data_IF_176648768400
#
_entry.id   IF_176648768400
#
_cell.length_a   1.000
_cell.length_b   1.000
_cell.length_c   1.000
_cell.angle_alpha   90.00
_cell.angle_beta   90.00
_cell.angle_gamma   90.00
#
_symmetry.space_group_name_H-M   'P 1'
#
loop_
_entity.id
_entity.type
_entity.pdbx_description
1 polymer ?
#
# COMPACT_ATOMS: atom_id res chain seq x y z
N UNK A 1 10.36 18.54 -5.86
CA UNK A 1 8.99 19.44 -6.34
C UNK A 1 8.95 19.40 -5.33
N UNK A 2 8.14 21.11 -5.23
CA UNK A 2 7.30 21.58 -4.05
C UNK A 2 5.89 21.80 -4.79
N UNK A 3 5.20 20.72 -3.85
CA UNK A 3 3.69 21.28 -4.57
C UNK A 3 2.71 21.75 -3.88
N UNK A 4 2.43 23.61 -4.87
CA UNK A 4 1.51 24.27 -4.24
C UNK A 4 0.51 23.87 -3.36
N UNK A 5 -0.32 24.35 -2.36
CA UNK A 5 -1.17 24.40 -1.95
C UNK A 5 -2.56 24.15 -2.64
N UNK A 6 -3.50 23.13 -2.98
CA UNK A 6 -4.05 22.52 -1.70
C UNK A 6 -3.15 21.07 -1.66
N UNK A 7 -2.11 20.77 -2.94
CA UNK A 7 -1.75 19.45 -3.56
C UNK A 7 -0.76 19.09 -2.53
N UNK A 8 0.00 19.90 -1.67
CA UNK A 8 0.99 19.19 -0.60
C UNK A 8 0.70 19.42 0.73
N UNK A 9 1.79 19.09 2.20
CA UNK A 9 1.18 19.37 2.97
C UNK A 9 1.13 20.34 3.36
N UNK A 10 -0.84 21.20 3.63
CA UNK A 10 -0.84 22.16 4.49
C UNK A 10 -1.31 22.87 6.04
N UNK A 11 -0.77 21.81 7.02
CA UNK A 11 -1.35 21.76 8.05
C UNK A 11 0.53 21.07 8.57
N UNK A 12 0.59 21.82 9.87
CA UNK A 12 1.52 21.30 10.66
C UNK A 12 1.64 20.14 10.78
N UNK A 13 0.92 19.21 11.43
CA UNK A 13 0.41 17.62 11.79
C UNK A 13 0.88 17.07 10.17
N UNK A 14 0.76 17.47 8.69
CA UNK A 14 1.10 17.12 7.32
C UNK A 14 2.46 17.20 7.37
N UNK A 15 2.73 18.29 7.82
CA UNK A 15 4.51 18.12 7.71
C UNK A 15 5.07 17.51 8.36
N UNK A 16 4.55 17.15 9.41
CA UNK A 16 5.68 16.15 10.36
C UNK A 16 5.48 14.53 10.26
N UNK A 17 3.85 14.66 9.73
CA UNK A 17 4.19 12.94 9.02
C UNK A 17 4.55 12.96 8.08
N UNK A 18 4.92 13.81 6.83
CA UNK A 18 5.89 13.60 5.65
C UNK A 18 7.30 13.55 6.31
N UNK A 19 7.33 14.51 6.98
CA UNK A 19 8.84 14.27 7.57
C UNK A 19 9.62 13.05 8.35
N UNK A 20 8.52 12.86 8.99
CA UNK A 20 8.68 11.07 9.48
C UNK A 20 8.62 9.93 8.36
N UNK A 21 7.85 10.42 7.28
CA UNK A 21 8.11 9.46 6.14
C UNK A 21 9.20 9.62 5.42
N UNK A 22 10.00 11.00 5.06
CA UNK A 22 10.94 11.05 4.27
C UNK A 22 12.41 10.67 4.96
N UNK A 23 11.92 10.55 7.04
CA UNK A 23 13.22 9.86 7.54
C UNK A 23 13.46 8.56 7.37
N UNK A 24 12.63 7.47 7.04
CA UNK A 24 12.67 6.62 7.09
C UNK A 24 12.84 6.32 5.71
N UNK A 25 12.11 7.22 4.43
CA UNK A 25 12.52 6.78 3.10
C UNK A 25 14.21 7.16 2.73
N UNK A 26 14.84 8.14 3.28
CA UNK A 26 16.32 8.34 3.19
C UNK A 26 16.88 7.33 3.68
N UNK A 27 16.83 6.34 4.72
CA UNK A 27 17.35 5.05 5.66
C UNK A 27 17.21 4.09 3.97
N UNK A 28 15.77 3.87 3.55
CA UNK A 28 15.53 3.10 2.92
C UNK A 28 15.82 2.92 1.55
N UNK A 29 16.12 3.73 1.07
CA UNK A 29 16.88 4.51 -0.22
C UNK A 29 18.22 3.50 -0.40
N UNK A 30 19.27 3.65 0.58
CA UNK A 30 20.23 3.30 1.00
C UNK A 30 20.58 1.86 0.60
N UNK A 31 19.37 0.99 1.20
CA UNK A 31 19.48 -0.49 1.05
C UNK A 31 18.30 -1.13 -0.08
N UNK A 32 17.51 -0.42 -0.69
CA UNK A 32 16.71 -0.68 -1.73
C UNK A 32 16.93 -1.12 -2.83
N UNK A 33 17.88 -1.26 -3.27
CA UNK A 33 18.74 -2.07 -4.34
C UNK A 33 19.03 -3.46 -4.19
N UNK A 34 19.67 -3.58 -2.97
CA UNK A 34 19.64 -4.77 -2.25
C UNK A 34 18.92 -5.77 -1.62
N UNK A 35 17.47 -4.86 -1.37
CA UNK A 35 16.67 -5.72 -1.16
C UNK A 35 15.76 -6.07 -2.37
N UNK A 36 15.69 -5.52 -3.11
CA UNK A 36 15.01 -5.61 -4.58
C UNK A 36 15.68 -7.05 -4.79
N UNK A 37 16.90 -6.56 -4.90
CA UNK A 37 17.62 -8.48 -5.90
C UNK A 37 17.69 -9.51 -5.17
N UNK A 38 17.76 -9.35 -3.46
CA UNK A 38 17.95 -10.25 -2.76
C UNK A 38 16.86 -10.75 -2.51
N UNK A 39 15.24 -9.92 -2.59
CA UNK A 39 13.68 -10.42 -2.28
C UNK A 39 13.71 -10.54 -0.76
N UNK A 40 14.74 -9.55 -0.12
CA UNK A 40 14.68 -9.62 1.47
C UNK A 40 13.47 -8.28 1.97
N UNK A 41 13.22 -8.48 3.01
CA UNK A 41 12.58 -6.63 3.66
C UNK A 41 12.91 -5.77 4.37
N UNK A 42 12.59 -4.75 3.86
CA UNK A 42 13.34 -3.48 3.98
C UNK A 42 13.39 -3.15 5.33
N UNK A 43 14.26 -3.97 6.84
CA UNK A 43 13.90 -3.64 7.99
C UNK A 43 14.14 -2.33 8.23
N UNK A 44 15.34 -1.71 7.96
CA UNK A 44 16.18 -0.45 7.93
C UNK A 44 15.53 0.63 8.30
N UNK A 45 14.23 0.58 6.88
CA UNK A 45 12.97 1.84 6.92
C UNK A 45 12.16 1.51 7.71
N UNK A 46 11.96 0.66 8.10
CA UNK A 46 10.73 0.00 9.49
C UNK A 46 11.11 0.38 10.77
N UNK A 47 12.17 0.13 11.09
CA UNK A 47 12.99 0.27 12.17
C UNK A 47 12.76 1.95 12.43
N UNK A 48 12.67 2.94 11.50
CA UNK A 48 12.49 4.33 11.83
C UNK A 48 11.15 4.48 11.92
N UNK A 49 10.31 4.20 10.86
CA UNK A 49 8.79 3.80 11.19
C UNK A 49 8.41 3.99 12.48
N UNK A 50 8.88 2.89 12.76
CA UNK A 50 8.57 2.33 14.21
C UNK A 50 8.97 3.26 15.00
N UNK A 51 10.32 3.30 15.60
CA UNK A 51 11.23 4.24 16.40
C UNK A 51 10.50 5.94 16.36
N UNK A 52 9.67 6.45 15.45
CA UNK A 52 9.37 7.49 15.48
C UNK A 52 7.60 7.80 15.06
N UNK A 53 6.77 6.32 15.38
CA UNK A 53 5.45 6.53 15.61
C UNK A 53 4.66 6.11 14.58
N UNK A 54 5.18 6.43 13.47
CA UNK A 54 5.09 6.18 11.95
C UNK A 54 3.48 5.42 12.07
N UNK A 55 3.82 4.44 12.63
CA UNK A 55 2.94 2.88 12.36
C UNK A 55 1.71 3.17 13.67
N UNK A 56 1.68 3.46 14.46
CA UNK A 56 0.45 4.14 15.05
C UNK A 56 -0.06 5.28 14.45
N UNK A 57 0.15 6.15 13.60
CA UNK A 57 -0.45 7.11 12.83
C UNK A 57 -2.31 7.32 13.01
N UNK A 58 -2.92 5.38 12.51
CA UNK A 58 -4.22 5.79 12.50
C UNK A 58 -5.11 5.18 13.45
N UNK A 59 -3.99 4.65 14.51
CA UNK A 59 -4.66 4.28 16.24
C UNK A 59 -5.34 5.70 16.48
N UNK A 60 -6.22 5.47 17.39
CA UNK A 60 -6.93 6.94 18.03
C UNK A 60 -6.00 7.11 19.25
N UNK A 61 -6.18 8.85 18.96
CA UNK A 61 -5.27 9.43 20.47
C UNK A 61 -5.67 8.48 21.47
N UNK A 62 -6.57 8.03 22.12
CA UNK A 62 -7.00 7.23 23.46
C UNK A 62 -5.61 6.81 23.49
N UNK A 63 -5.36 5.48 22.36
CA UNK A 63 -4.85 4.50 22.47
C UNK A 63 -3.32 5.02 21.96
N UNK A 64 -3.04 6.14 21.88
CA UNK A 64 -1.67 6.39 21.77
C UNK A 64 -0.98 6.86 20.18
N UNK A 65 -1.87 6.53 19.63
CA UNK A 65 -2.00 7.41 18.11
C UNK A 65 -1.57 8.44 18.36
N UNK A 66 -2.25 9.09 16.46
CA UNK A 66 -2.80 10.04 16.27
C UNK A 66 -3.98 10.48 15.31
N UNK A 67 -5.11 8.89 15.52
CA UNK A 67 -6.09 9.38 14.39
C UNK A 67 -5.94 10.08 13.40
N UNK A 68 -5.08 9.28 12.26
CA UNK A 68 -4.51 10.26 11.31
C UNK A 68 -5.59 9.80 10.29
N UNK A 69 -6.14 10.47 9.04
CA UNK A 69 -7.15 10.39 8.21
C UNK A 69 -6.43 9.92 6.88
N UNK A 70 -7.38 9.64 5.90
CA UNK A 70 -6.77 9.32 4.35
C UNK A 70 -6.07 10.43 3.64
N UNK A 71 -6.21 11.44 3.95
CA UNK A 71 -5.24 12.28 3.05
C UNK A 71 -3.71 12.49 4.09
N UNK A 72 -3.63 12.04 4.99
CA UNK A 72 -2.49 11.91 6.44
C UNK A 72 -1.45 10.63 5.49
N UNK A 73 -2.29 9.32 5.17
CA UNK A 73 -1.48 8.26 4.40
C UNK A 73 -1.23 8.54 3.13
N UNK A 74 -1.68 9.69 2.53
CA UNK A 74 -1.81 9.94 1.00
C UNK A 74 -0.64 10.67 1.12
N UNK A 75 -0.47 11.69 1.69
CA UNK A 75 0.89 12.47 2.02
C UNK A 75 2.11 11.36 2.63
N UNK A 76 2.15 11.02 3.04
CA UNK A 76 2.81 10.29 4.09
C UNK A 76 3.30 9.05 3.21
N UNK A 77 2.03 8.26 2.48
CA UNK A 77 3.20 6.81 1.94
C UNK A 77 3.65 7.28 0.32
N UNK A 78 3.40 8.65 0.04
CA UNK A 78 3.79 9.05 -1.23
C UNK A 78 5.03 9.34 -0.96
N UNK A 79 5.61 9.92 0.46
CA UNK A 79 6.97 10.94 0.64
C UNK A 79 7.82 9.66 1.11
N UNK A 80 7.26 8.42 1.50
CA UNK A 80 7.88 7.08 2.12
C UNK A 80 8.71 5.95 0.48
N UNK A 81 7.25 6.26 -0.12
CA UNK A 81 7.48 5.58 -1.49
C UNK A 81 8.71 6.40 -2.14
N UNK A 82 9.13 6.92 -2.04
CA UNK A 82 10.40 8.05 -2.94
C UNK A 82 11.75 7.16 -2.48
N UNK A 83 11.52 6.38 -1.31
CA UNK A 83 12.76 6.10 -1.14
C UNK A 83 12.50 4.11 -1.01
N UNK A 84 11.36 3.55 -0.78
CA UNK A 84 11.23 2.02 -0.98
C UNK A 84 9.72 1.89 -1.13
N UNK A 85 9.24 1.25 -2.64
CA UNK A 85 7.50 1.23 -2.46
C UNK A 85 7.67 -0.07 -2.15
N UNK A 86 8.32 -1.00 -1.87
CA UNK A 86 8.30 -2.37 -1.50
C UNK A 86 7.71 -1.94 0.68
N UNK A 87 8.65 -1.06 1.07
CA UNK A 87 8.63 -0.72 2.41
C UNK A 87 6.98 0.18 2.64
N UNK A 88 6.95 0.70 1.55
CA UNK A 88 5.67 1.89 1.23
C UNK A 88 4.46 1.18 1.24
N UNK A 89 4.14 0.06 0.02
CA UNK A 89 3.34 -0.57 0.32
C UNK A 89 2.85 -1.38 1.51
N UNK A 90 3.80 -1.80 2.00
CA UNK A 90 3.27 -3.17 3.04
C UNK A 90 2.76 -1.75 4.58
N UNK A 91 3.76 -0.61 4.50
CA UNK A 91 2.86 0.04 5.58
C UNK A 91 1.51 0.59 5.24
N UNK A 92 1.54 0.80 3.69
CA UNK A 92 0.23 1.28 3.52
C UNK A 92 -0.92 0.53 4.13
N UNK A 93 -0.92 -0.70 3.78
CA UNK A 93 -1.77 -1.73 3.38
C UNK A 93 -2.66 -1.79 5.11
N UNK A 94 -1.25 -1.61 5.82
CA UNK A 94 -1.04 -1.62 7.54
C UNK A 94 -1.84 -0.57 7.92
N UNK A 95 -1.85 0.56 7.74
CA UNK A 95 -2.61 1.83 7.83
C UNK A 95 -3.58 2.01 7.15
N UNK A 96 -4.00 1.39 6.24
CA UNK A 96 -5.17 1.51 5.09
C UNK A 96 -6.01 0.61 6.17
N UNK A 97 -6.02 -1.03 6.72
CA UNK A 97 -6.35 -1.79 7.31
C UNK A 97 -7.14 -0.90 8.63
N UNK A 98 -6.15 -0.24 9.54
CA UNK A 98 -6.41 -0.07 11.09
C UNK A 98 -7.30 1.09 10.65
N UNK A 99 -7.28 1.80 9.73
CA UNK A 99 -8.18 3.19 9.28
C UNK A 99 -9.34 2.83 9.35
N UNK A 100 -9.87 1.66 8.15
CA UNK A 100 -10.57 1.22 7.86
C UNK A 100 -11.77 0.84 9.06
N UNK A 101 -11.05 -0.20 9.50
CA UNK A 101 -11.27 -1.32 11.18
C UNK A 101 -12.03 0.02 11.99
N UNK A 102 -11.28 1.27 12.10
CA UNK A 102 -11.69 2.06 12.96
C UNK A 102 -13.11 3.45 12.84
N UNK A 103 -12.50 3.10 11.03
CA UNK A 103 -13.84 4.03 11.10
C UNK A 103 -15.21 3.43 11.01
N UNK A 104 -14.97 2.16 9.93
CA UNK A 104 -16.34 1.09 9.69
C UNK A 104 -16.82 0.76 11.68
N UNK A 105 -15.94 0.97 12.60
CA UNK A 105 -16.43 0.72 14.01
C UNK A 105 -17.02 -1.28 14.04
N UNK A 106 -16.43 -1.76 12.89
CA UNK A 106 -16.56 -3.72 12.17
C UNK A 106 -16.12 -4.28 13.31
N UNK A 107 -14.63 -4.16 14.20
CA UNK A 107 -14.40 -5.00 15.42
C UNK A 107 -15.02 -4.53 16.78
N UNK A 108 -14.73 -5.46 17.57
CA UNK A 108 -15.30 -5.14 18.75
C UNK A 108 -14.20 -4.31 19.19
N UNK A 109 -14.10 -3.55 20.36
CA UNK A 109 -13.18 -2.57 21.26
C UNK A 109 -12.00 -3.36 21.50
N UNK A 110 -12.46 -4.44 22.00
CA UNK A 110 -11.13 -5.56 22.66
C UNK A 110 -10.28 -6.10 21.60
N UNK A 111 -10.99 -6.31 20.39
CA UNK A 111 -10.21 -6.67 19.25
C UNK A 111 -9.03 -5.28 18.96
N UNK A 112 -9.59 -4.19 18.63
CA UNK A 112 -9.06 -3.33 18.39
C UNK A 112 -7.81 -2.57 18.87
N UNK A 113 -8.37 -2.34 20.09
CA UNK A 113 -7.14 -1.98 21.49
C UNK A 113 -6.19 -2.95 21.42
N UNK A 114 -6.57 -4.41 21.66
CA UNK A 114 -5.01 -5.31 21.66
C UNK A 114 -4.66 -4.72 20.63
N UNK A 115 -4.50 -4.95 19.57
CA UNK A 115 -3.94 -5.53 17.71
C UNK A 115 -3.41 -3.07 18.16
N UNK A 116 -3.64 -2.03 18.53
CA UNK A 116 -3.75 -0.87 18.36
C UNK A 116 -2.47 -0.64 19.43
N UNK A 117 -2.52 -1.19 20.82
CA UNK A 117 -1.79 -1.14 22.18
C UNK A 117 -0.70 -2.01 21.79
N UNK A 118 -0.33 -2.89 20.44
CA UNK A 118 0.81 -3.83 20.51
C UNK A 118 1.33 -3.10 19.22
N UNK A 119 0.94 -2.03 18.48
CA UNK A 119 1.49 -1.50 17.49
C UNK A 119 1.87 0.02 17.83
N UNK A 120 1.14 0.38 19.12
CA UNK A 120 1.91 1.87 19.08
C UNK A 120 3.10 1.61 20.06
N UNK A 121 3.23 0.34 21.27
CA UNK A 121 3.90 0.36 21.67
C UNK A 121 5.32 -0.51 21.09
N UNK A 122 5.43 -1.27 20.37
CA UNK A 122 6.63 -1.74 19.23
C UNK A 122 7.03 -0.54 18.78
N UNK A 123 8.39 0.05 19.34
CA UNK A 123 9.31 1.26 19.52
C UNK A 123 10.54 0.09 18.92
N UNK A 124 10.95 -0.70 19.12
CA UNK A 124 12.36 -1.55 19.23
C UNK A 124 12.78 -2.06 17.77
N UNK A 125 11.85 -1.30 16.60
CA UNK A 125 12.19 -1.40 15.07
C UNK A 125 12.08 -2.45 14.77
N UNK A 126 11.19 -3.72 15.65
CA UNK A 126 10.26 -4.81 14.92
C UNK A 126 9.43 -4.24 14.29
N UNK A 127 8.58 -3.01 15.02
CA UNK A 127 7.11 -3.21 14.58
C UNK A 127 6.29 -4.03 14.73
N UNK A 128 4.52 -3.83 14.59
CA UNK A 128 3.70 -4.72 15.02
C UNK A 128 2.79 -4.25 13.80
N UNK A 129 3.26 -4.83 12.60
CA UNK A 129 2.36 -4.65 11.45
C UNK A 129 1.82 -5.63 11.36
N UNK A 130 0.14 -4.93 11.02
CA UNK A 130 -0.92 -6.23 10.56
C UNK A 130 -1.51 -5.87 9.31
N UNK A 131 -2.10 -7.36 8.34
CA UNK A 131 -2.48 -7.18 7.07
C UNK A 131 -3.18 -8.29 7.03
N UNK A 132 -4.25 -7.78 5.96
CA UNK A 132 -5.30 -8.56 5.86
C UNK A 132 -4.94 -9.35 4.73
N UNK A 133 -4.93 -10.85 4.56
CA UNK A 133 -4.63 -12.15 3.96
C UNK A 133 -6.03 -12.88 3.25
N UNK A 134 -6.19 -12.04 2.46
CA UNK A 134 -7.48 -12.87 1.66
C UNK A 134 -6.94 -13.59 0.58
N UNK A 135 -6.37 -13.19 -0.22
CA UNK A 135 -5.88 -14.20 -1.38
C UNK A 135 -5.63 -15.47 -1.28
N UNK A 136 -6.26 -16.19 -2.85
CA UNK A 136 -5.66 -17.52 -2.63
C UNK A 136 -5.35 -17.80 -3.91
N UNK A 137 -4.79 -19.16 -4.22
CA UNK A 137 -4.36 -19.32 -5.77
C UNK A 137 -5.47 -20.10 -6.62
N UNK A 138 -6.28 -20.07 -5.94
CA UNK A 138 -7.86 -20.95 -6.87
C UNK A 138 -8.54 -19.94 -6.75
N UNK A 139 -8.95 -18.63 -5.95
CA UNK A 139 -10.22 -17.72 -6.08
C UNK A 139 -9.83 -16.51 -7.26
N UNK A 140 -8.87 -16.59 -7.34
CA UNK A 140 -8.04 -14.62 -8.01
C UNK A 140 -8.89 -13.72 -7.35
N UNK A 141 -9.08 -12.90 -7.30
CA UNK A 141 -9.41 -11.25 -6.51
C UNK A 141 -10.22 -11.80 -5.87
N UNK A 142 -10.13 -11.53 -4.06
CA UNK A 142 -11.55 -11.66 -2.93
C UNK A 142 -12.35 -10.46 -3.59
N UNK A 143 -12.24 -9.61 -4.41
CA UNK A 143 -13.52 -8.72 -5.05
C UNK A 143 -14.21 -9.16 -5.51
N UNK A 144 -13.97 -10.79 -6.10
CA UNK A 144 -15.14 -11.11 -6.92
C UNK A 144 -15.99 -11.83 -6.60
N UNK A 145 -16.23 -11.85 -5.18
CA UNK A 145 -17.07 -12.83 -4.02
C UNK A 145 -16.64 -14.44 -3.34
N UNK A 146 -17.28 -15.32 -3.56
CA UNK A 146 -17.24 -16.42 -3.39
C UNK A 146 -16.22 -16.90 -1.89
N UNK A 147 -16.95 -17.75 -1.56
CA UNK A 147 -16.19 -18.56 -0.22
C UNK A 147 -14.76 -19.37 -0.12
N UNK A 148 -13.98 -18.74 0.29
CA UNK A 148 -12.49 -18.99 0.48
C UNK A 148 -12.24 -20.48 0.76
N UNK A 149 -11.40 -21.45 0.00
CA UNK A 149 -10.87 -22.51 0.08
C UNK A 149 -10.02 -23.07 1.88
N UNK A 150 -9.73 -21.87 2.19
CA UNK A 150 -9.26 -21.84 3.81
C UNK A 150 -10.58 -21.72 4.31
N UNK A 151 -10.47 -23.10 5.39
CA UNK A 151 -11.54 -23.14 6.12
C UNK A 151 -11.23 -23.06 7.44
N UNK A 152 -12.08 -22.59 8.26
CA UNK A 152 -12.61 -22.40 10.12
C UNK A 152 -13.35 -23.28 10.64
N UNK A 153 -12.82 -24.18 10.85
CA UNK A 153 -13.48 -25.40 11.54
C UNK A 153 -13.57 -25.33 13.36
N UNK A 154 -15.07 -24.47 13.89
CA UNK A 154 -15.18 -24.54 15.24
C UNK A 154 -15.41 -25.93 15.82
N UNK A 155 -14.38 -25.66 16.84
CA UNK A 155 -14.03 -27.36 17.87
C UNK A 155 -13.75 -26.41 19.12
N UNK A 156 -14.51 -27.25 19.91
CA UNK A 156 -14.34 -26.80 21.64
C UNK A 156 -14.63 -25.17 21.80
N UNK A 157 -13.63 -24.95 22.36
CA UNK A 157 -13.24 -23.67 22.53
C UNK A 157 -12.86 -22.69 21.79
N UNK A 158 -12.73 -23.12 20.63
CA UNK A 158 -12.07 -22.54 19.49
C UNK A 158 -11.81 -22.52 18.13
N UNK A 159 -11.13 -22.73 16.97
CA UNK A 159 -11.35 -22.69 15.48
C UNK A 159 -9.86 -23.16 15.40
N UNK A 160 -9.99 -24.18 14.26
CA UNK A 160 -8.92 -24.39 13.57
C UNK A 160 -9.04 -24.27 11.87
N UNK A 161 -7.80 -23.79 11.67
CA UNK A 161 -7.58 -23.40 10.26
C UNK A 161 -6.47 -23.99 9.77
N UNK A 162 -7.56 -24.73 8.10
CA UNK A 162 -6.73 -24.95 7.48
C UNK A 162 -6.40 -23.97 6.03
N UNK A 163 -5.40 -24.27 5.57
CA UNK A 163 -5.38 -23.57 3.74
C UNK A 163 -4.39 -22.75 3.54
N UNK A 164 -4.45 -22.03 2.15
CA UNK A 164 -3.37 -21.30 1.94
C UNK A 164 -3.26 -19.72 1.56
N UNK A 165 -2.96 -18.55 2.02
CA UNK A 165 -2.95 -17.65 1.59
C UNK A 165 -1.41 -16.47 0.60
N UNK A 166 -1.85 -16.74 -0.93
CA UNK A 166 -0.93 -16.02 -1.18
C UNK A 166 -1.37 -14.06 -1.11
N UNK A 167 -0.07 -13.90 -1.66
CA UNK A 167 0.29 -12.23 -1.51
C UNK A 167 -0.08 -12.05 -0.02
N UNK A 168 0.23 -12.24 0.49
CA UNK A 168 0.51 -11.96 1.83
C UNK A 168 1.59 -10.72 2.46
N UNK A 169 1.65 -9.88 2.17
CA UNK A 169 2.66 -8.64 1.85
C UNK A 169 3.41 -8.39 3.49
N UNK A 170 4.05 -8.36 3.56
CA UNK A 170 4.73 -8.46 4.75
C UNK A 170 5.41 -9.46 5.46
N UNK A 171 4.98 -10.36 5.15
CA UNK A 171 4.84 -11.58 5.92
C UNK A 171 5.62 -12.02 6.98
N UNK A 172 7.19 -11.21 6.18
CA UNK A 172 7.82 -11.92 7.05
C UNK A 172 8.39 -11.29 8.50
N UNK A 173 7.26 -10.10 9.00
CA UNK A 173 8.19 -8.84 9.88
C UNK A 173 6.31 -8.61 10.06
N UNK A 174 4.89 -9.46 9.69
CA UNK A 174 3.94 -9.09 10.63
C UNK A 174 3.86 -9.52 11.85
N UNK A 175 3.03 -8.92 12.65
CA UNK A 175 2.66 -9.77 14.07
C UNK A 175 0.93 -10.16 13.73
N UNK A 176 0.63 -9.76 12.85
CA UNK A 176 -0.92 -10.01 13.05
C UNK A 176 -1.46 -10.21 11.35
N UNK A 177 -2.13 -11.22 11.29
CA UNK A 177 -2.94 -11.48 9.95
C UNK A 177 -4.78 -11.41 9.99
N UNK A 178 -5.00 -10.29 9.18
CA UNK A 178 -6.51 -11.07 9.41
C UNK A 178 -6.73 -11.84 8.10
N UNK A 179 -6.80 -13.27 8.50
CA UNK A 179 -7.00 -14.35 7.68
C UNK A 179 -8.61 -14.50 7.10
N UNK A 180 -8.76 -14.91 6.05
CA UNK A 180 -10.49 -14.99 5.40
C UNK A 180 -10.58 -16.48 5.50
N UNK A 181 -11.33 -17.13 5.70
CA UNK A 181 -11.76 -18.41 5.84
C UNK A 181 -13.28 -18.73 5.69
N UNK A 182 -13.90 -19.53 5.05
CA UNK A 182 -14.98 -20.59 5.38
C UNK A 182 -15.50 -20.96 6.61
N UNK A 183 -16.02 -20.47 7.51
CA UNK A 183 -16.27 -20.99 8.83
C UNK A 183 -17.42 -21.81 8.76
N UNK A 184 -17.01 -22.72 9.62
CA UNK A 184 -17.91 -24.17 9.70
C UNK A 184 -18.23 -23.97 10.87
N UNK A 185 -19.91 -24.24 11.41
CA UNK A 185 -19.91 -24.68 12.67
C UNK A 185 -21.19 -25.33 13.00
N UNK A 186 -20.93 -26.85 12.83
CA UNK A 186 -21.62 -27.97 12.99
C UNK A 186 -22.20 -28.34 11.56
N UNK A 187 -22.52 -28.52 11.24
CA UNK A 187 -23.99 -29.00 10.08
C UNK A 187 -24.14 -27.32 9.52
N UNK A 188 -24.30 -26.78 9.95
CA UNK A 188 -24.57 -25.59 9.27
C UNK A 188 -24.11 -25.18 8.16
N UNK A 189 -24.54 -24.50 6.91
CA UNK A 189 -23.79 -23.68 5.80
C UNK A 189 -22.68 -23.16 6.24
N UNK A 190 -21.40 -22.99 5.24
CA UNK A 190 -20.09 -22.52 5.95
C UNK A 190 -20.70 -20.83 5.31
N UNK A 191 -20.03 -19.59 6.20
CA UNK A 191 -19.88 -18.17 5.99
C UNK A 191 -18.56 -17.65 5.78
N UNK A 192 -18.58 -16.65 5.20
CA UNK A 192 -17.71 -15.74 5.06
C UNK A 192 -17.05 -15.62 6.28
N UNK A 193 -16.14 -15.79 6.99
CA UNK A 193 -15.48 -14.90 8.38
C UNK A 193 -13.70 -14.66 7.72
N UNK A 194 -13.57 -13.62 8.49
CA UNK A 194 -12.02 -12.63 9.58
C UNK A 194 -11.61 -13.35 10.32
N UNK A 195 -10.58 -13.82 10.41
CA UNK A 195 -9.77 -14.23 12.00
C UNK A 195 -8.65 -13.68 12.05
N UNK A 196 -8.60 -12.65 13.06
CA UNK A 196 -7.22 -12.10 13.81
C UNK A 196 -6.36 -12.77 14.48
N UNK A 197 -5.01 -13.91 13.40
CA UNK A 197 -4.06 -14.47 13.56
C UNK A 197 -2.83 -13.75 14.24
N UNK A 198 -2.11 -13.94 14.93
CA UNK A 198 -0.89 -14.38 15.83
C UNK A 198 0.05 -14.62 14.39
N UNK A 199 0.83 -13.93 13.82
CA UNK A 199 1.76 -14.70 13.17
C UNK A 199 2.71 -15.84 13.22
N UNK A 200 3.22 -15.95 14.76
CA UNK A 200 3.05 -16.91 15.75
C UNK A 200 2.23 -17.71 15.83
N UNK A 201 1.05 -18.34 15.22
CA UNK A 201 0.50 -19.25 15.98
C UNK A 201 0.85 -20.66 15.12
N UNK A 202 0.80 -21.91 16.14
CA UNK A 202 1.50 -23.37 15.89
C UNK A 202 0.75 -23.67 14.53
N UNK A 203 1.42 -24.25 13.73
CA UNK A 203 0.60 -24.61 12.68
C UNK A 203 0.69 -23.46 11.13
N UNK A 204 1.13 -22.31 11.52
CA UNK A 204 1.15 -21.43 10.34
C UNK A 204 2.94 -21.20 9.95
N UNK A 205 2.44 -21.67 8.83
CA UNK A 205 4.56 -21.37 8.16
C UNK A 205 4.13 -20.20 7.09
N UNK A 206 5.29 -19.74 6.85
CA UNK A 206 5.20 -18.86 5.48
C UNK A 206 6.16 -19.95 4.58
N UNK A 207 6.08 -20.20 3.45
CA UNK A 207 6.59 -20.50 2.03
C UNK A 207 7.43 -19.48 1.63
N UNK A 208 8.52 -19.13 1.12
CA UNK A 208 9.33 -18.03 0.68
C UNK A 208 8.94 -18.56 -1.12
N UNK A 209 7.82 -18.34 -1.42
CA UNK A 209 7.19 -17.94 -3.05
C UNK A 209 7.12 -16.42 -3.43
N UNK A 210 7.69 -15.61 -2.51
CA UNK A 210 7.48 -14.40 -3.92
C UNK A 210 8.77 -14.01 -4.21
N UNK A 211 8.16 -14.30 -5.44
CA UNK A 211 9.81 -13.92 -7.40
C UNK A 211 8.62 -13.58 -8.45
N UNK A 212 8.92 -12.15 -8.41
CA UNK A 212 8.29 -10.76 -9.00
C UNK A 212 8.84 -10.01 -10.01
N UNK A 213 8.41 -9.36 -10.76
CA UNK A 213 8.71 -8.46 -11.74
C UNK A 213 9.38 -7.27 -10.67
N UNK A 214 8.20 -6.77 -10.30
CA UNK A 214 8.12 -5.59 -9.31
C UNK A 214 7.96 -5.55 -7.98
N UNK A 215 8.17 -4.87 -7.05
CA UNK A 215 8.09 -5.22 -5.88
C UNK A 215 8.24 -5.91 -5.07
N UNK A 216 9.74 -6.42 -5.24
CA UNK A 216 10.30 -7.35 -4.98
C UNK A 216 10.71 -7.80 -3.29
N UNK A 217 10.49 -6.70 -2.98
CA UNK A 217 10.66 -7.05 -1.31
C UNK A 217 9.86 -6.67 -0.47
N UNK A 218 8.84 -6.75 -1.00
CA UNK A 218 7.37 -6.80 0.06
C UNK A 218 7.20 -7.95 0.66
N UNK A 219 8.26 -9.17 0.61
CA UNK A 219 8.05 -10.34 1.24
C UNK A 219 6.54 -10.67 1.43
N UNK A 220 6.21 -10.91 0.32
CA UNK A 220 4.63 -11.42 -0.30
C UNK A 220 4.11 -12.85 -0.24
N UNK A 221 4.76 -13.11 0.32
CA UNK A 221 4.99 -14.68 0.79
C UNK A 221 3.79 -15.48 0.97
N UNK A 222 3.65 -16.90 0.28
CA UNK A 222 2.87 -17.96 0.70
C UNK A 222 2.34 -18.45 2.39
N UNK A 223 1.12 -18.04 2.85
CA UNK A 223 1.17 -18.16 4.29
C UNK A 223 0.51 -19.24 3.92
N UNK A 224 0.43 -20.35 4.54
CA UNK A 224 0.62 -21.95 5.00
C UNK A 224 0.05 -21.98 6.43
N UNK A 225 -1.30 -22.11 6.69
CA UNK A 225 -2.05 -23.27 7.87
C UNK A 225 -2.69 -24.36 7.60
N UNK A 226 -1.75 -25.35 8.86
CA UNK A 226 -2.35 -26.59 8.86
C UNK A 226 -2.54 -27.34 10.25
N UNK A 227 -3.66 -27.37 10.71
CA UNK A 227 -4.05 -27.06 12.21
C UNK A 227 -4.25 -26.11 12.98
N UNK A 228 -3.78 -24.98 12.39
CA UNK A 228 -3.70 -23.62 13.15
C UNK A 228 -4.69 -23.32 14.45
N UNK A 229 -4.47 -23.50 15.20
CA UNK A 229 -5.62 -23.36 16.17
C UNK A 229 -5.36 -21.83 17.36
N UNK A 230 -6.79 -21.45 17.12
CA UNK A 230 -6.93 -19.92 17.24
C UNK A 230 -8.34 -20.01 18.16
N UNK A 231 -8.56 -19.21 19.40
CA UNK A 231 -9.44 -18.92 20.47
C UNK A 231 -10.58 -18.50 19.64
N UNK A 232 -11.84 -19.17 20.45
CA UNK A 232 -13.34 -18.15 19.55
C UNK A 232 -13.41 -16.80 19.81
N UNK A 233 -12.41 -15.84 20.32
CA UNK A 233 -12.54 -14.51 20.32
C UNK A 233 -11.76 -13.96 19.15
N UNK A 234 -11.01 -15.09 18.21
CA UNK A 234 -10.35 -14.76 16.69
C UNK A 234 -10.97 -14.57 15.89
N UNK A 235 -11.84 -14.57 16.01
CA UNK A 235 -13.33 -14.54 14.28
C UNK A 235 -13.34 -12.72 14.58
N UNK A 236 -13.61 -12.11 13.91
CA UNK A 236 -13.31 -10.72 13.13
C UNK A 236 -14.23 -10.39 12.48
N UNK A 237 -15.60 -9.73 12.63
CA UNK A 237 -16.68 -9.31 11.32
C UNK A 237 -15.86 -8.81 10.28
N UNK A 238 -16.42 -9.39 9.23
CA UNK A 238 -15.58 -9.26 7.80
C UNK A 238 -17.27 -8.42 6.63
N UNK A 239 -16.82 -6.75 6.15
CA UNK A 239 -17.86 -6.65 5.32
C UNK A 239 -18.00 -7.44 4.44
N UNK A 240 -19.23 -7.70 4.26
CA UNK A 240 -20.10 -8.54 2.76
C UNK A 240 -19.39 -7.86 1.65
N UNK A 241 -18.41 -8.52 0.38
CA UNK A 241 -18.47 -7.88 -0.93
C UNK A 241 -19.54 -6.90 -1.19
N UNK A 242 -19.69 -5.49 -0.99
CA UNK A 242 -20.58 -4.80 -1.79
C UNK A 242 -21.57 -3.94 -1.06
N UNK A 243 -21.16 -4.03 0.69
CA UNK A 243 -21.81 -3.71 1.25
C UNK A 243 -21.81 -1.82 1.35
N UNK A 244 -22.49 -1.06 2.47
CA UNK A 244 -22.49 -0.07 2.73
C UNK A 244 -20.68 0.24 3.20
N UNK A 245 -20.17 -0.25 3.48
CA UNK A 245 -18.31 -0.32 4.00
C UNK A 245 -17.36 -0.22 2.42
N UNK A 246 -17.89 -0.26 1.56
CA UNK A 246 -17.16 -0.87 0.24
C UNK A 246 -16.68 1.17 0.40
N UNK A 247 -17.38 2.50 0.55
CA UNK A 247 -16.65 3.37 -0.05
C UNK A 247 -15.51 4.10 0.82
N UNK A 248 -16.30 3.57 2.68
CA UNK A 248 -14.73 3.21 3.12
C UNK A 248 -13.59 2.71 2.72
N UNK A 249 -13.48 1.47 2.14
CA UNK A 249 -12.71 0.25 1.84
C UNK A 249 -11.63 1.10 0.58
N UNK A 250 -12.51 1.84 -0.36
CA UNK A 250 -11.87 2.83 -1.32
C UNK A 250 -11.34 3.72 -0.85
N UNK A 251 -11.83 4.50 0.11
CA UNK A 251 -10.96 5.96 0.51
C UNK A 251 -9.88 5.23 1.21
N UNK A 252 -9.77 4.62 1.68
CA UNK A 252 -8.64 3.70 2.31
C UNK A 252 -7.41 3.72 1.51
N UNK A 253 -8.05 3.03 0.16
CA UNK A 253 -7.31 2.16 -1.05
C UNK A 253 -6.46 3.48 -1.49
N UNK A 254 -6.98 4.62 -1.32
CA UNK A 254 -6.18 5.43 -1.62
C UNK A 254 -4.74 6.07 -1.05
N UNK A 255 -4.43 5.80 0.46
CA UNK A 255 -2.91 5.55 0.72
C UNK A 255 -2.07 4.42 0.33
N UNK A 256 -2.46 3.32 -0.74
CA UNK A 256 -1.88 2.24 -1.48
C UNK A 256 -1.45 2.96 -2.47
N UNK A 257 -2.99 3.74 -3.47
CA UNK A 257 -2.41 4.44 -4.50
C UNK A 257 -1.23 5.99 -4.97
N UNK A 258 -0.98 6.32 -3.54
CA UNK A 258 0.06 6.98 -2.86
C UNK A 258 1.72 6.34 -2.91
N UNK A 259 1.39 5.37 -2.76
CA UNK A 259 2.98 4.62 -3.36
C UNK A 259 3.45 4.82 -4.49
N UNK A 260 2.63 4.38 -5.84
CA UNK A 260 2.55 4.30 -6.91
C UNK A 260 3.05 5.75 -7.49
N UNK A 261 2.53 6.98 -6.74
CA UNK A 261 3.00 7.99 -6.95
C UNK A 261 3.90 8.69 -6.62
N UNK A 262 4.35 8.03 -5.35
CA UNK A 262 5.98 8.41 -4.18
C UNK A 262 6.54 7.66 -5.66
N UNK A 263 6.40 6.72 -5.80
CA UNK A 263 7.90 5.69 -7.00
C UNK A 263 8.23 6.73 -8.56
N UNK A 264 6.44 7.27 -8.78
CA UNK A 264 6.92 7.79 -10.02
C UNK A 264 7.48 9.42 -9.70
N UNK A 265 7.49 9.82 -8.48
CA UNK A 265 8.14 11.76 -7.86
C UNK A 265 9.75 11.17 -7.98
N UNK A 266 10.23 9.89 -7.17
CA UNK A 266 11.39 9.21 -7.36
C UNK A 266 11.87 9.33 -9.25
N UNK A 267 11.24 8.55 -9.97
CA UNK A 267 11.65 8.19 -11.68
C UNK A 267 11.86 9.12 -11.62
N UNK A 268 10.91 10.46 -11.73
CA UNK A 268 11.16 11.91 -12.07
C UNK A 268 12.60 12.54 -12.00
N UNK A 269 12.20 12.69 -10.16
CA UNK A 269 13.45 12.78 -9.62
C UNK A 269 14.93 12.68 -10.20
N UNK A 270 15.44 11.87 -10.65
CA UNK A 270 16.27 10.88 -10.57
C UNK A 270 16.46 11.37 -12.52
N UNK A 271 15.63 11.18 -13.33
CA UNK A 271 15.56 11.41 -14.90
C UNK A 271 16.06 12.85 -14.59
N UNK A 272 15.47 13.45 -13.88
CA UNK A 272 15.82 15.41 -14.12
C UNK A 272 16.97 15.54 -13.35
N UNK A 273 17.58 14.90 -12.55
CA UNK A 273 18.80 15.59 -11.93
C UNK A 273 20.11 14.49 -12.77
N UNK A 274 19.89 13.37 -13.72
CA UNK A 274 20.33 12.88 -14.75
C UNK A 274 21.05 13.80 -15.75
N UNK A 275 19.42 14.12 -16.13
CA UNK A 275 19.67 15.69 -17.44
C UNK A 275 20.36 16.47 -17.07
N UNK A 276 20.40 17.13 -15.60
CA UNK A 276 21.09 18.51 -15.31
C UNK A 276 22.43 18.03 -15.54
N UNK A 277 22.81 16.71 -14.77
CA UNK A 277 24.43 16.33 -14.69
C UNK A 277 24.87 15.84 -16.03
N UNK A 278 24.48 14.86 -16.93
CA UNK A 278 24.85 14.72 -18.12
C UNK A 278 25.47 15.61 -19.40
N UNK A 279 26.58 15.59 -19.70
CA UNK A 279 27.16 16.83 -20.35
C UNK A 279 27.96 15.83 -21.18
N UNK A 280 27.35 15.57 -22.92
CA UNK A 280 28.06 14.68 -23.98
C UNK A 280 28.83 15.38 -24.29
N UNK A 281 30.37 14.80 -25.16
CA UNK A 281 30.85 15.77 -25.75
C UNK A 281 30.39 16.59 -26.88
N UNK A 282 29.71 16.08 -27.59
CA UNK A 282 28.70 16.64 -28.35
C UNK A 282 28.16 18.18 -28.58
N UNK A 283 27.83 18.07 -27.10
CA UNK A 283 27.29 19.44 -26.63
C UNK A 283 28.32 20.68 -26.12
N UNK A 284 29.61 20.14 -26.40
CA UNK A 284 30.35 21.50 -25.80
C UNK A 284 30.48 22.34 -24.39
N UNK A 285 30.30 21.00 -23.32
CA UNK A 285 30.06 20.85 -22.30
C UNK A 285 28.82 21.18 -21.43
N UNK A 286 27.81 21.73 -22.52
CA UNK A 286 25.71 22.00 -21.83
C UNK A 286 25.53 20.51 -21.34
N UNK A 287 24.76 20.92 -20.42
CA UNK A 287 24.13 19.19 -20.32
C UNK A 287 23.02 19.60 -20.88
N UNK A 288 22.56 18.34 -21.23
CA UNK A 288 21.66 17.60 -22.41
C UNK A 288 19.92 18.02 -21.99
N UNK A 289 19.84 18.64 -20.41
CA UNK A 289 18.96 20.01 -20.31
C UNK A 289 18.40 21.14 -21.00
N UNK A 290 19.62 21.55 -21.93
CA UNK A 290 19.50 22.40 -22.55
C UNK A 290 18.59 22.00 -23.97
N UNK A 291 18.09 20.58 -24.98
CA UNK A 291 18.36 20.32 -25.44
C UNK A 291 16.58 20.40 -25.53
N UNK A 292 15.71 20.88 -26.56
CA UNK A 292 14.44 20.98 -26.77
C UNK A 292 13.25 19.61 -26.35
N UNK A 293 13.72 18.56 -27.10
CA UNK A 293 13.19 17.38 -26.88
C UNK A 293 13.31 16.89 -25.04
N UNK A 294 14.41 17.16 -24.35
CA UNK A 294 14.54 16.59 -22.95
C UNK A 294 13.39 17.63 -22.01
N UNK A 295 13.80 18.78 -22.30
CA UNK A 295 12.42 20.03 -21.56
C UNK A 295 11.33 19.40 -21.85
N UNK A 296 10.91 18.58 -23.31
CA UNK A 296 9.28 18.68 -23.91
C UNK A 296 9.34 17.49 -22.75
N UNK A 297 10.15 16.19 -22.46
CA UNK A 297 10.01 15.29 -21.81
C UNK A 297 9.93 15.34 -19.96
N UNK A 298 10.34 16.73 -19.87
CA UNK A 298 10.56 17.19 -18.21
C UNK A 298 8.91 18.02 -18.09
N UNK A 299 8.43 18.57 -18.79
CA UNK A 299 7.53 19.34 -18.78
C UNK A 299 6.27 17.99 -18.94
N UNK A 300 6.16 16.94 -19.31
CA UNK A 300 4.86 15.68 -20.06
C UNK A 300 5.46 15.27 -18.03
N UNK A 301 6.37 15.11 -17.53
CA UNK A 301 6.59 14.10 -16.45
C UNK A 301 5.92 15.17 -15.35
N UNK A 302 6.34 16.20 -15.10
CA UNK A 302 5.29 17.38 -14.31
C UNK A 302 4.21 17.35 -14.53
N UNK A 303 3.49 17.31 -15.83
CA UNK A 303 2.30 17.38 -16.08
C UNK A 303 1.47 16.00 -15.15
N UNK A 304 1.84 15.00 -15.89
CA UNK A 304 1.16 13.37 -15.65
C UNK A 304 1.30 13.75 -13.54
N UNK A 305 2.42 13.68 -12.94
CA UNK A 305 2.54 14.16 -11.91
C UNK A 305 1.56 15.09 -11.38
N UNK A 306 1.53 15.95 -11.69
CA UNK A 306 0.36 17.04 -11.37
C UNK A 306 -0.88 16.89 -10.96
N UNK A 307 -1.07 16.09 -12.47
CA UNK A 307 -2.51 15.15 -12.56
C UNK A 307 -2.89 14.57 -11.51
N UNK A 308 -2.05 13.51 -11.42
CA UNK A 308 -2.19 12.27 -10.57
C UNK A 308 -1.98 12.67 -9.22
N UNK A 309 -1.61 13.48 -8.35
CA UNK A 309 -1.15 13.71 -6.82
C UNK A 309 -2.23 15.30 -7.03
N UNK A 310 -2.61 16.22 -7.71
CA UNK A 310 -3.84 16.85 -7.97
C UNK A 310 -5.52 16.11 -7.85
N UNK A 311 -5.30 15.13 -8.41
CA UNK A 311 -6.67 14.15 -8.04
C UNK A 311 -6.86 13.59 -6.85
N UNK A 312 -5.42 12.59 -6.70
CA UNK A 312 -5.34 11.71 -5.79
C UNK A 312 -5.89 12.54 -4.64
N UNK A 313 -4.77 13.77 -4.02
CA UNK A 313 -4.52 14.75 -2.71
C UNK A 313 -6.13 15.47 -2.58
N UNK A 314 -6.90 16.04 -3.51
CA UNK A 314 -8.23 16.74 -3.82
C UNK A 314 -9.23 16.01 -3.30
N UNK A 315 -9.15 14.44 -3.74
CA UNK A 315 -9.99 13.73 -3.34
C UNK A 315 -10.32 13.13 -2.21
N UNK A 316 -8.78 12.18 -1.54
CA UNK A 316 -8.72 12.69 -0.53
C UNK A 316 -9.05 13.73 0.72
N UNK A 317 -9.01 14.93 0.47
CA UNK A 317 -9.41 15.60 1.16
C UNK A 317 -10.85 16.04 1.21
N UNK A 318 -11.50 15.58 0.28
CA UNK A 318 -12.77 15.82 -0.29
C UNK A 318 -13.24 14.65 0.86
N UNK A 319 -12.98 13.50 0.64
CA UNK A 319 -13.14 12.58 1.90
C UNK A 319 -13.51 12.84 2.87
N UNK A 320 -12.20 13.15 4.03
CA UNK A 320 -11.69 13.48 4.94
C UNK A 320 -12.72 14.78 5.75
N UNK A 321 -13.23 15.84 4.93
CA UNK A 321 -13.91 16.52 4.82
C UNK A 321 -15.97 16.25 4.93
N UNK A 322 -15.57 15.05 4.26
CA UNK A 322 -17.55 14.67 4.48
C UNK A 322 -17.83 13.35 3.57
N UNK A 323 -17.16 12.47 4.46
CA UNK A 323 -17.65 10.76 4.11
C UNK A 323 -18.74 10.84 3.41
N UNK A 324 -19.00 10.20 2.02
CA UNK A 324 -20.42 9.93 1.54
C UNK A 324 -19.73 8.81 0.22
N UNK A 325 -21.14 8.03 0.52
CA UNK A 325 -20.90 6.92 -0.74
C UNK A 325 -21.03 7.67 -1.80
N UNK A 326 -21.63 8.85 -2.37
CA UNK A 326 -21.46 9.45 -3.51
C UNK A 326 -20.12 9.54 -4.20
N UNK A 327 -19.31 9.53 -3.41
CA UNK A 327 -17.95 9.65 -3.63
C UNK A 327 -17.67 8.27 -4.24
N UNK A 328 -17.83 7.33 -4.52
CA UNK A 328 -17.33 6.02 -4.90
C UNK A 328 -16.47 6.20 -6.08
N UNK A 329 -17.15 6.89 -7.49
CA UNK A 329 -16.79 6.81 -8.72
C UNK A 329 -15.39 8.13 -8.37
N UNK A 330 -15.36 8.77 -8.34
CA UNK A 330 -14.37 9.68 -8.10
C UNK A 330 -13.04 8.76 -6.83
N UNK A 331 -13.42 8.23 -5.70
CA UNK A 331 -12.18 7.35 -5.26
C UNK A 331 -11.45 6.54 -6.03
N UNK A 332 -12.49 6.11 -6.83
CA UNK A 332 -12.28 5.11 -8.10
C UNK A 332 -11.41 5.59 -8.73
N UNK A 333 -11.52 7.05 -9.49
CA UNK A 333 -10.82 7.57 -10.31
C UNK A 333 -9.42 8.11 -10.09
N UNK A 334 -9.78 8.87 -8.34
CA UNK A 334 -8.38 9.15 -7.99
C UNK A 334 -7.05 8.01 -7.89
N UNK A 335 -7.89 6.56 -7.79
CA UNK A 335 -6.64 5.38 -7.27
C UNK A 335 -6.18 5.45 -8.72
N UNK A 336 -7.15 5.21 -10.08
CA UNK A 336 -7.10 4.76 -11.21
C UNK A 336 -6.07 5.67 -12.21
N UNK A 337 -6.53 6.67 -12.12
CA UNK A 337 -5.14 7.77 -12.50
C UNK A 337 -4.13 8.00 -11.81
N UNK A 338 -3.74 8.24 -10.56
CA UNK A 338 -2.60 7.80 -9.67
C UNK A 338 -1.55 6.78 -10.49
N UNK A 339 -2.51 5.77 -10.58
CA UNK A 339 -1.61 4.35 -10.39
C UNK A 339 -1.37 4.22 -12.17
N UNK A 340 -1.69 4.67 -13.37
CA UNK A 340 -1.53 4.79 -14.61
C UNK A 340 -0.38 6.11 -14.85
N UNK A 341 -0.80 6.77 -14.50
CA UNK A 341 0.00 8.08 -14.30
C UNK A 341 1.46 7.78 -14.04
N UNK A 342 1.59 7.01 -12.91
CA UNK A 342 2.49 6.64 -12.23
C UNK A 342 3.51 5.57 -13.05
N UNK A 343 3.13 4.85 -14.43
CA UNK A 343 3.50 4.11 -15.27
C UNK A 343 3.76 4.77 -16.53
N UNK A 344 2.95 6.11 -16.93
CA UNK A 344 3.78 6.70 -17.91
C UNK A 344 4.67 7.49 -17.35
N UNK A 345 4.76 7.96 -16.46
CA UNK A 345 5.73 8.87 -15.79
C UNK A 345 7.61 8.42 -15.54
N UNK A 346 6.94 6.60 -15.14
CA UNK A 346 8.66 6.20 -15.41
C UNK A 346 8.84 5.35 -16.79
N UNK A 347 7.97 5.25 -17.87
CA UNK A 347 7.93 5.26 -18.99
C UNK A 347 8.96 6.43 -19.63
N UNK A 348 8.47 7.45 -19.25
CA UNK A 348 8.68 9.07 -19.84
C UNK A 348 9.79 9.26 -19.21
N UNK A 349 10.23 8.83 -18.54
CA UNK A 349 11.48 8.93 -17.43
C UNK A 349 12.73 8.16 -17.88
N UNK A 350 12.56 6.95 -17.95
CA UNK A 350 12.88 5.90 -18.82
C UNK A 350 13.54 6.57 -20.25
N UNK A 351 12.75 6.78 -20.97
CA UNK A 351 13.05 7.59 -22.64
C UNK A 351 14.20 9.07 -22.39
N UNK A 352 13.85 9.82 -21.17
CA UNK A 352 14.43 10.68 -20.61
C UNK A 352 16.07 10.57 -20.69
N UNK A 353 15.88 9.60 -20.08
CA UNK A 353 17.54 8.71 -19.33
C UNK A 353 18.28 8.53 -20.57
N UNK A 354 17.18 7.44 -22.22
CA UNK A 354 18.06 6.79 -22.64
C UNK A 354 18.69 5.46 -22.18
N UNK A 355 19.07 4.92 -22.91
CA UNK A 355 19.68 3.77 -22.51
C UNK A 355 20.19 3.46 -21.38
N UNK A 356 20.98 4.67 -20.99
CA UNK A 356 21.32 4.20 -19.13
C UNK A 356 20.13 4.03 -18.22
N UNK A 357 19.28 4.08 -18.85
CA UNK A 357 17.77 3.52 -17.50
C UNK A 357 17.97 2.07 -18.21
N UNK A 358 18.40 0.99 -18.71
CA UNK A 358 18.40 -0.13 -18.96
C UNK A 358 19.42 -0.83 -17.49
N UNK A 359 20.82 0.20 -16.96
CA UNK A 359 21.26 -0.70 -15.88
C UNK A 359 20.89 -1.03 -14.63
N UNK A 360 21.05 -2.16 -14.30
CA UNK A 360 20.65 -2.65 -13.25
C UNK A 360 21.27 -2.42 -11.97
N UNK A 361 22.28 -1.15 -11.98
CA UNK A 361 22.76 -0.25 -11.20
C UNK A 361 21.79 0.62 -10.78
N UNK A 362 20.68 1.66 -11.78
CA UNK A 362 20.10 2.52 -11.65
C UNK A 362 18.81 2.71 -10.84
N UNK A 363 18.30 2.94 -9.71
CA UNK A 363 16.99 3.11 -9.11
C UNK A 363 16.03 3.16 -9.91
N UNK A 364 16.09 3.93 -11.39
CA UNK A 364 14.93 3.44 -12.33
C UNK A 364 14.08 3.01 -12.75
N UNK A 365 15.14 1.90 -13.45
CA UNK A 365 14.72 0.13 -13.66
C UNK A 365 13.80 -0.27 -12.91
N UNK A 366 14.25 -0.25 -11.23
CA UNK A 366 13.42 -0.35 -10.07
C UNK A 366 12.21 0.37 -10.01
N UNK A 367 12.17 1.68 -10.50
CA UNK A 367 10.88 2.37 -10.41
C UNK A 367 10.00 2.32 -11.63
N UNK A 368 10.44 2.05 -12.66
CA UNK A 368 9.69 1.23 -13.92
C UNK A 368 9.28 -0.23 -13.83
N UNK A 369 9.63 -1.35 -12.77
CA UNK A 369 9.17 -2.30 -12.61
C UNK A 369 8.05 -2.65 -11.36
N UNK A 370 8.31 -1.25 -10.15
CA UNK A 370 7.55 -1.36 -9.13
C UNK A 370 6.46 -0.48 -9.39
N UNK A 371 6.23 0.28 -10.09
CA UNK A 371 4.97 0.97 -10.67
C UNK A 371 3.94 -0.24 -10.84
N UNK A 372 4.19 -0.89 -11.72
CA UNK A 372 2.87 -1.62 -12.02
C UNK A 372 2.25 -2.60 -11.44
N UNK A 373 2.83 -3.07 -10.09
CA UNK A 373 2.01 -3.45 -8.98
C UNK A 373 0.82 -2.86 -8.77
N UNK A 374 0.35 -1.26 -8.98
CA UNK A 374 -0.39 -0.45 -8.59
C UNK A 374 -1.98 -1.19 -9.86
N UNK A 375 -1.79 -1.17 -10.59
CA UNK A 375 -2.73 -1.68 -11.83
C UNK A 375 -3.75 -2.81 -10.97
N UNK A 376 -3.01 -3.58 -9.94
CA UNK A 376 -3.36 -4.84 -9.33
C UNK A 376 -4.22 -4.78 -8.31
N UNK A 377 -4.07 -3.27 -7.69
CA UNK A 377 -4.76 -3.08 -6.12
C UNK A 377 -6.52 -2.85 -6.99
N UNK A 378 -6.98 -3.02 -6.36
CA UNK A 378 -8.57 -3.08 -6.39
C UNK A 378 -8.69 -1.47 -6.08
N UNK A 379 -9.35 -0.30 -6.39
CA UNK A 379 -10.53 -0.95 -7.66
C UNK A 379 -9.44 -0.96 -8.58
N UNK A 380 -9.56 -2.35 -9.64
CA UNK A 380 -9.26 -2.24 -10.86
C UNK A 380 -9.37 -1.33 -12.12
N UNK A 381 -8.63 -1.25 -13.06
CA UNK A 381 -9.35 -0.32 -14.17
C UNK A 381 -10.76 -0.32 -14.85
N UNK A 382 -11.22 -1.91 -14.84
CA UNK A 382 -12.29 -2.13 -15.73
C UNK A 382 -13.40 -2.15 -14.21
N UNK A 383 -13.47 -2.00 -13.00
CA UNK A 383 -14.06 -2.08 -12.28
C UNK A 383 -14.07 -0.32 -12.09
N UNK A 384 -13.41 0.31 -12.28
CA UNK A 384 -14.13 1.83 -12.38
C UNK A 384 -14.39 2.34 -13.36
N UNK A 385 -13.85 1.69 -14.64
CA UNK A 385 -15.05 1.99 -15.87
C UNK A 385 -16.62 1.38 -15.89
N UNK A 386 -16.53 0.71 -15.24
CA UNK A 386 -17.85 -0.05 -14.71
C UNK A 386 -18.57 0.60 -14.03
N UNK A 387 -18.17 1.17 -12.99
CA UNK A 387 -18.90 2.56 -12.24
C UNK A 387 -19.35 3.69 -13.14
N UNK A 388 -18.27 4.22 -13.69
CA UNK A 388 -18.70 5.16 -14.81
C UNK A 388 -18.81 5.07 -15.65
N UNK A 389 -19.69 3.67 -16.27
CA UNK A 389 -20.39 3.32 -17.24
C UNK A 389 -22.33 3.68 -16.86
N UNK A 390 -21.72 3.11 -15.84
CA UNK A 390 -23.08 2.81 -14.79
C UNK A 390 -24.17 4.44 -14.80
N UNK A 391 -23.04 5.19 -13.75
CA UNK A 391 -23.84 6.42 -13.68
C UNK A 391 -24.39 7.25 -14.97
N UNK A 392 -23.46 7.31 -16.41
CA UNK A 392 -23.97 7.38 -17.65
C UNK A 392 -24.71 6.94 -18.50
N UNK A 393 -24.90 5.62 -18.08
CA UNK A 393 -26.04 4.97 -19.02
C UNK A 393 -27.35 4.45 -17.95
N UNK A 394 -27.14 4.20 -16.63
CA UNK A 394 -28.19 3.78 -16.09
C UNK A 394 -28.95 5.22 -15.37
#
# INVERSE_FOLDING_TARGET
MSYPAPFGPVTERERDIVQRALAAASVAADHAGRHDRDRTFPVEGLAVLAGNGYLGLTVPGRLGGQSARVTDLVLGNSALARGDASLALVVAMHGALLGRVRDAGVWSEAHFERVAREVVSARDGTGALINSLASEPEMGSPSRGGLPRTTAVRRGRGWVLNGRKTFSSGAPVLRWGVVSAAAHVGEAEPYLAGFLVPMSTPGLRIEPTWDTLGMRATGSHTLVLQDAEVDLSAEVPRPAAGGDHLPHERAWSLSVAAVYLGVAEAAREYAIRFARERRPLALGGRSIASLPNIRDRAGRLDLLLFQARGLLVSTARAWDAAPSASMEAALAAAKVVASNNAIAVAEEAMRLVGGSSLDRGSPLERHFRDVRGGLHHPPQDDAALALFAREALD
#
